data_IF_567908921173
#
_entry.id   IF_567908921173
#
_cell.length_a   1.000
_cell.length_b   1.000
_cell.length_c   1.000
_cell.angle_alpha   90.00
_cell.angle_beta   90.00
_cell.angle_gamma   90.00
#
_symmetry.space_group_name_H-M   'P 1'
#
loop_
_entity.id
_entity.type
_entity.pdbx_description
1 polymer ?
#
# COMPACT_ATOMS: atom_id res chain seq x y z
N UNK A 1 -1.34 7.13 -10.50
CA UNK A 1 -2.88 6.65 -10.95
C UNK A 1 -3.82 7.29 -10.80
N UNK A 2 -3.91 6.98 -9.48
CA UNK A 2 -5.17 7.87 -8.37
C UNK A 2 -4.76 9.28 -8.47
N UNK A 3 -3.96 9.73 -7.91
CA UNK A 3 -3.83 11.51 -7.58
C UNK A 3 -3.74 11.70 -9.41
N UNK A 4 -3.20 11.32 -10.45
CA UNK A 4 -3.67 12.33 -11.80
C UNK A 4 -5.25 11.15 -12.46
N UNK A 5 -5.95 10.79 -11.95
CA UNK A 5 -7.15 10.44 -12.17
C UNK A 5 -8.05 11.35 -11.23
N UNK A 6 -7.95 12.20 -9.83
CA UNK A 6 -8.48 12.95 -9.20
C UNK A 6 -8.02 14.09 -9.54
N UNK A 7 -6.87 14.66 -9.88
CA UNK A 7 -6.77 15.73 -10.40
C UNK A 7 -7.13 16.17 -12.50
N UNK A 8 -7.57 15.44 -12.62
CA UNK A 8 -7.88 15.72 -14.09
C UNK A 8 -9.30 15.53 -13.94
N UNK A 9 -10.27 15.21 -12.60
CA UNK A 9 -11.64 15.56 -12.44
C UNK A 9 -11.68 16.51 -11.72
N UNK A 10 -10.64 16.99 -10.97
CA UNK A 10 -10.74 18.60 -10.04
C UNK A 10 -10.07 19.68 -11.49
N UNK A 11 -9.84 19.25 -12.55
CA UNK A 11 -8.94 20.28 -13.67
C UNK A 11 -7.90 21.08 -12.95
N UNK A 12 -6.60 19.97 -12.13
CA UNK A 12 -5.71 20.92 -11.61
C UNK A 12 -4.63 19.73 -11.68
N UNK A 13 -3.55 20.33 -11.36
CA UNK A 13 -2.23 19.76 -11.37
C UNK A 13 -1.75 18.84 -10.18
N UNK A 14 -0.81 17.77 -10.58
CA UNK A 14 -0.34 17.12 -9.40
C UNK A 14 0.88 17.68 -9.34
N UNK A 15 0.74 17.70 -7.98
CA UNK A 15 2.46 18.25 -7.62
C UNK A 15 2.77 17.06 -6.66
N UNK A 16 4.27 16.51 -7.03
CA UNK A 16 4.98 15.68 -6.17
C UNK A 16 6.02 16.77 -5.26
N UNK A 17 5.76 17.00 -3.96
CA UNK A 17 6.24 16.83 -2.53
C UNK A 17 7.60 16.00 -2.55
N UNK A 18 8.77 16.66 -2.62
CA UNK A 18 10.08 15.74 -2.29
C UNK A 18 10.92 15.87 -1.00
N UNK A 19 10.86 15.71 -0.37
CA UNK A 19 11.75 15.82 0.88
C UNK A 19 13.26 14.74 1.32
N UNK A 20 13.79 15.83 1.38
CA UNK A 20 14.91 14.23 1.96
C UNK A 20 16.60 15.36 1.55
N UNK A 21 17.57 14.69 1.67
CA UNK A 21 19.01 15.23 1.72
C UNK A 21 19.66 14.31 0.13
N UNK A 22 19.84 15.23 -0.87
CA UNK A 22 20.93 15.12 -1.99
C UNK A 22 19.14 14.25 -2.93
N UNK A 23 18.35 14.44 -2.75
CA UNK A 23 17.37 14.07 -3.49
C UNK A 23 16.71 14.27 -4.80
N UNK A 24 17.58 15.63 -5.21
CA UNK A 24 17.29 16.25 -6.66
C UNK A 24 17.41 15.08 -7.55
N UNK A 25 17.86 14.30 -7.42
CA UNK A 25 17.81 13.01 -8.62
C UNK A 25 17.05 12.39 -9.04
N UNK A 26 16.25 12.03 -8.07
CA UNK A 26 14.93 11.52 -8.34
C UNK A 26 13.58 11.65 -8.85
N UNK A 27 13.96 13.36 -8.63
CA UNK A 27 12.79 14.21 -8.93
C UNK A 27 11.89 14.20 -10.08
N UNK A 28 12.75 13.86 -11.45
CA UNK A 28 12.18 13.22 -12.38
C UNK A 28 10.99 11.83 -12.66
N UNK A 29 12.24 11.02 -12.20
CA UNK A 29 10.94 9.75 -11.68
C UNK A 29 9.80 10.22 -11.13
N UNK A 30 9.20 11.39 -10.10
CA UNK A 30 7.64 11.62 -9.84
C UNK A 30 7.43 12.32 -11.03
N UNK A 31 7.32 12.87 -12.31
CA UNK A 31 7.26 13.33 -13.57
C UNK A 31 7.10 12.06 -14.07
N UNK A 32 7.92 10.94 -14.45
CA UNK A 32 7.40 9.97 -15.33
C UNK A 32 6.12 9.16 -14.64
N UNK A 33 5.33 8.84 -13.80
CA UNK A 33 4.63 8.94 -13.04
C UNK A 33 3.34 9.03 -12.98
N UNK A 34 3.85 11.18 -13.49
CA UNK A 34 2.87 11.58 -14.18
C UNK A 34 2.08 12.60 -13.08
N UNK A 35 3.36 13.19 -12.38
CA UNK A 35 3.14 14.08 -11.60
C UNK A 35 3.85 15.52 -12.63
N UNK A 36 2.64 16.76 -12.83
CA UNK A 36 2.90 17.35 -13.67
C UNK A 36 4.27 18.73 -13.17
N UNK A 37 4.64 18.73 -11.69
CA UNK A 37 5.26 19.39 -10.94
C UNK A 37 5.89 18.46 -9.91
N UNK A 38 6.94 18.73 -9.74
CA UNK A 38 8.04 18.15 -8.62
C UNK A 38 8.44 19.61 -7.61
N UNK A 39 8.22 19.61 -6.50
CA UNK A 39 8.63 20.80 -5.10
C UNK A 39 9.78 19.78 -4.54
N UNK A 40 10.96 20.35 -4.77
CA UNK A 40 12.29 19.64 -4.11
C UNK A 40 12.54 20.21 -3.15
N UNK A 41 12.64 20.08 -1.79
CA UNK A 41 12.87 20.52 -0.26
C UNK A 41 14.10 20.21 -0.14
N UNK A 42 15.18 20.23 -0.58
CA UNK A 42 16.77 19.44 -0.08
C UNK A 42 17.14 19.87 1.12
N UNK A 43 17.51 19.58 1.67
CA UNK A 43 18.55 20.21 3.41
C UNK A 43 18.94 18.96 3.91
N UNK A 44 20.34 18.91 4.47
CA UNK A 44 20.85 18.60 5.27
C UNK A 44 20.23 17.72 6.71
N UNK A 45 19.23 18.50 7.23
CA UNK A 45 18.45 18.29 8.15
C UNK A 45 17.24 17.57 7.96
N UNK A 46 17.25 16.83 6.24
CA UNK A 46 16.16 15.87 6.60
C UNK A 46 17.00 14.94 5.91
N UNK A 47 18.23 14.65 6.46
CA UNK A 47 18.72 13.37 5.74
C UNK A 47 18.13 11.97 6.46
N UNK A 48 17.84 12.39 7.82
CA UNK A 48 17.46 10.89 8.34
C UNK A 48 16.24 11.65 9.06
N UNK A 49 15.47 10.51 9.07
CA UNK A 49 13.45 11.02 9.33
C UNK A 49 13.43 11.10 10.86
N UNK A 50 12.99 12.81 10.95
CA UNK A 50 12.23 12.80 12.16
C UNK A 50 11.12 13.81 12.18
N UNK A 51 9.96 13.43 12.45
CA UNK A 51 8.44 14.19 12.66
C UNK A 51 8.35 15.27 12.55
N UNK A 52 9.25 16.01 13.84
CA UNK A 52 9.31 17.29 13.61
C UNK A 52 10.10 18.28 12.23
N UNK A 53 10.78 18.08 12.17
CA UNK A 53 11.41 18.50 10.23
C UNK A 53 10.47 18.56 9.23
N UNK A 54 10.29 17.37 9.39
CA UNK A 54 9.35 16.69 7.64
C UNK A 54 8.00 17.08 7.72
N UNK A 55 7.42 17.40 8.98
CA UNK A 55 6.43 17.79 9.10
C UNK A 55 6.19 19.88 9.13
N UNK A 56 7.26 20.23 9.64
CA UNK A 56 7.53 21.20 9.28
C UNK A 56 7.31 21.86 8.08
N UNK A 57 8.15 21.40 7.32
CA UNK A 57 8.31 21.83 5.95
C UNK A 57 7.12 20.97 5.05
N UNK A 58 6.27 20.05 5.53
CA UNK A 58 4.94 19.91 4.64
C UNK A 58 3.86 21.15 4.74
N UNK A 59 4.31 21.28 6.19
CA UNK A 59 2.92 22.59 6.92
C UNK A 59 3.06 23.61 6.07
N UNK A 60 4.36 24.06 5.86
CA UNK A 60 4.96 25.18 5.66
C UNK A 60 4.43 25.51 3.91
N UNK A 61 5.02 24.51 3.05
CA UNK A 61 4.12 24.33 1.82
C UNK A 61 2.89 24.08 1.40
N UNK A 62 2.07 23.37 1.91
CA UNK A 62 1.01 23.31 2.44
C UNK A 62 0.24 25.09 2.77
N UNK A 63 0.94 25.68 3.62
CA UNK A 63 0.60 27.41 3.73
C UNK A 63 0.36 27.79 2.82
N UNK A 64 1.14 27.61 1.72
CA UNK A 64 1.94 28.41 0.78
C UNK A 64 1.38 28.61 -0.16
N UNK A 65 1.61 26.92 -0.92
CA UNK A 65 0.38 26.22 -2.29
C UNK A 65 -0.95 26.12 -2.25
N UNK A 66 -1.68 26.16 -0.87
CA UNK A 66 -3.03 25.68 -0.63
C UNK A 66 -3.40 24.34 -1.32
N UNK A 67 -2.72 23.32 -1.40
CA UNK A 67 -4.02 21.95 -2.16
C UNK A 67 -4.90 21.96 -1.68
N UNK A 68 -5.78 21.51 -2.84
CA UNK A 68 -7.10 21.09 -2.36
C UNK A 68 -6.79 19.46 -1.60
N UNK A 69 -6.15 18.69 -1.91
CA UNK A 69 -5.90 17.75 -1.23
C UNK A 69 -4.60 17.35 -1.02
N UNK A 70 -4.06 16.69 -0.17
CA UNK A 70 -2.92 16.63 0.26
C UNK A 70 -2.53 14.83 0.58
N UNK A 71 -1.93 13.93 -0.21
CA UNK A 71 -2.09 12.21 -0.12
C UNK A 71 -0.39 11.94 0.30
N UNK A 72 -0.44 11.07 1.29
CA UNK A 72 0.73 10.78 1.92
C UNK A 72 0.48 8.91 1.66
N UNK A 73 1.42 8.07 1.56
CA UNK A 73 1.46 6.92 1.38
C UNK A 73 1.46 6.13 2.76
N UNK A 74 1.08 5.13 3.59
CA UNK A 74 0.92 5.00 4.67
C UNK A 74 1.73 4.13 4.83
N UNK A 75 2.69 3.84 4.67
CA UNK A 75 4.17 3.10 4.94
C UNK A 75 4.67 3.95 6.73
N UNK A 76 5.07 3.49 7.41
CA UNK A 76 5.30 3.86 8.89
C UNK A 76 5.70 5.24 9.05
N UNK A 77 6.40 5.49 8.23
CA UNK A 77 6.93 7.32 7.86
C UNK A 77 5.42 8.03 7.77
N UNK A 78 4.64 7.94 6.56
CA UNK A 78 3.78 8.16 6.49
C UNK A 78 2.38 8.50 7.58
N UNK A 79 2.58 7.25 8.30
CA UNK A 79 1.32 7.17 9.28
C UNK A 79 1.46 7.80 10.08
N UNK A 80 2.84 8.03 10.99
CA UNK A 80 3.25 9.05 11.85
C UNK A 80 3.22 10.34 11.29
N UNK A 81 3.82 10.81 9.93
CA UNK A 81 3.59 12.28 9.60
C UNK A 81 2.55 12.66 9.71
N UNK A 82 1.65 12.04 8.57
CA UNK A 82 0.54 12.32 8.37
C UNK A 82 -0.57 13.14 9.30
N UNK A 83 -0.69 12.31 10.30
CA UNK A 83 -1.63 12.68 11.24
C UNK A 83 -0.72 14.00 12.12
N UNK A 84 0.84 13.86 12.42
CA UNK A 84 1.33 15.36 12.33
C UNK A 84 0.99 16.54 11.73
N UNK A 85 1.18 16.62 10.77
CA UNK A 85 0.79 17.68 9.44
C UNK A 85 -1.19 17.70 9.80
N UNK A 86 -1.86 16.89 9.76
CA UNK A 86 -3.08 17.54 9.85
C UNK A 86 -3.27 18.15 11.45
N UNK A 87 -2.51 17.95 12.53
CA UNK A 87 -2.88 18.38 13.49
C UNK A 87 -2.55 19.81 13.50
N UNK A 88 -1.36 20.09 12.77
CA UNK A 88 -0.47 21.25 12.50
C UNK A 88 -1.51 22.30 11.59
N UNK A 89 -2.09 21.47 10.75
CA UNK A 89 -2.93 22.62 9.55
C UNK A 89 -3.98 22.69 9.67
N UNK A 90 -5.20 22.03 11.57
CA UNK A 90 -6.26 21.88 11.65
C UNK A 90 -7.26 21.16 10.94
N UNK A 91 -6.52 20.39 9.88
CA UNK A 91 -8.10 19.84 9.08
C UNK A 91 -7.64 18.03 9.35
N UNK A 92 -8.83 17.65 8.75
CA UNK A 92 -9.01 16.13 8.76
C UNK A 92 -8.12 14.97 8.01
N UNK A 93 -7.82 13.95 8.84
CA UNK A 93 -7.38 13.14 7.73
C UNK A 93 -7.91 11.91 7.79
N UNK A 94 -8.24 11.11 6.68
CA UNK A 94 -8.34 10.05 6.82
C UNK A 94 -7.56 9.11 6.16
N UNK A 95 -6.93 8.26 7.50
CA UNK A 95 -6.28 7.13 7.42
C UNK A 95 -6.46 5.79 6.95
N UNK A 96 -5.23 5.25 6.24
CA UNK A 96 -5.36 3.64 5.35
C UNK A 96 -6.40 3.51 4.67
N UNK A 97 -6.73 4.60 3.49
CA UNK A 97 -7.48 4.64 2.48
C UNK A 97 -6.88 3.55 1.69
N UNK A 98 -8.06 3.14 1.42
CA UNK A 98 -8.02 1.62 0.02
C UNK A 98 -8.59 2.34 -1.66
N UNK A 99 -9.96 3.29 -0.93
CA UNK A 99 -10.29 3.69 -2.59
C UNK A 99 -10.73 5.56 -1.80
N UNK A 100 -10.21 5.60 -3.31
CA UNK A 100 -10.10 8.25 -3.85
C UNK A 100 -11.21 7.90 -4.68
N UNK A 101 -12.35 8.99 -4.69
CA UNK A 101 -13.15 9.80 -5.74
C UNK A 101 -13.37 11.10 -5.46
N UNK A 102 -13.75 12.10 -5.82
CA UNK A 102 -13.95 13.64 -6.30
C UNK A 102 -15.26 13.27 -6.69
N UNK A 103 -15.30 12.76 -7.69
CA UNK A 103 -16.75 12.71 -8.62
C UNK A 103 -17.82 11.51 -7.95
N UNK A 104 -18.76 12.26 -8.16
CA UNK A 104 -20.12 11.75 -7.44
C UNK A 104 -20.43 10.06 -8.27
N UNK A 105 -20.37 10.41 -9.62
CA UNK A 105 -21.06 9.14 -10.50
C UNK A 105 -19.92 7.87 -10.49
N UNK A 106 -18.11 8.43 -10.44
CA UNK A 106 -17.71 6.99 -10.30
C UNK A 106 -17.65 6.53 -9.00
N UNK A 107 -18.10 7.58 -7.65
CA UNK A 107 -18.15 7.20 -6.26
C UNK A 107 -19.69 5.96 -6.22
N UNK A 108 -20.38 6.54 -6.93
CA UNK A 108 -21.53 5.21 -7.16
C UNK A 108 -21.63 3.95 -7.93
N UNK A 109 -20.97 4.40 -8.50
CA UNK A 109 -20.14 2.71 -9.14
C UNK A 109 -19.25 2.17 -8.41
N UNK A 110 -18.60 2.76 -7.99
CA UNK A 110 -17.66 2.09 -6.47
C UNK A 110 -18.17 1.10 -5.54
N UNK A 111 -19.56 2.04 -4.98
CA UNK A 111 -20.39 1.34 -4.26
C UNK A 111 -21.13 0.43 -4.63
N UNK A 112 -21.47 0.28 -6.32
CA UNK A 112 -22.69 -0.79 -6.71
C UNK A 112 -21.60 -1.79 -6.65
N UNK A 113 -20.21 -1.71 -6.87
CA UNK A 113 -19.43 -2.89 -7.19
C UNK A 113 -19.22 -3.61 -5.89
N UNK A 114 -19.18 -2.88 -4.91
CA UNK A 114 -17.91 -3.35 -3.68
C UNK A 114 -18.99 -3.47 -2.50
N UNK A 115 -20.19 -2.58 -2.62
CA UNK A 115 -21.14 -2.97 -1.15
C UNK A 115 -22.76 -2.98 -1.71
N UNK A 116 -23.28 -3.59 -0.84
CA UNK A 116 -24.42 -4.09 -0.48
C UNK A 116 -25.46 -3.40 -0.75
N UNK A 117 -25.22 -2.19 -0.68
CA UNK A 117 -26.19 -0.77 -0.81
C UNK A 117 -27.08 -0.75 -2.28
N UNK A 118 -28.28 -0.25 -1.53
CA UNK A 118 -29.33 0.47 -2.59
C UNK A 118 -28.74 1.59 -3.06
N UNK A 119 -27.66 2.10 -3.64
CA UNK A 119 -27.20 3.17 -3.82
C UNK A 119 -28.34 3.88 -5.04
N UNK A 120 -29.54 2.99 -5.78
CA UNK A 120 -30.32 4.11 -6.36
C UNK A 120 -31.32 4.96 -5.42
N UNK A 121 -31.50 4.10 -4.59
CA UNK A 121 -32.92 4.49 -3.32
C UNK A 121 -32.12 5.88 -2.97
N UNK A 122 -30.63 6.16 -2.54
CA UNK A 122 -30.12 7.23 -1.95
C UNK A 122 -30.20 8.62 -2.98
N UNK A 123 -30.39 9.86 -2.06
CA UNK A 123 -30.13 11.21 -2.67
C UNK A 123 -28.57 11.70 -3.06
N UNK A 124 -28.18 11.72 -3.73
CA UNK A 124 -26.99 11.91 -4.28
C UNK A 124 -26.87 13.97 -4.99
N UNK A 125 -26.34 14.29 -4.18
CA UNK A 125 -25.51 15.53 -4.67
C UNK A 125 -24.42 15.49 -5.98
N UNK A 126 -25.03 15.07 -6.94
CA UNK A 126 -24.07 15.51 -8.40
C UNK A 126 -22.84 16.53 -8.61
N UNK A 127 -23.19 17.68 -7.99
CA UNK A 127 -22.17 18.57 -7.82
C UNK A 127 -21.17 18.83 -7.08
N UNK A 128 -21.42 18.00 -6.21
CA UNK A 128 -20.08 17.72 -4.66
C UNK A 128 -18.81 17.08 -5.13
N UNK A 129 -17.77 18.38 -5.59
CA UNK A 129 -16.73 18.04 -5.67
C UNK A 129 -15.57 17.40 -3.99
N UNK A 130 -16.10 17.35 -3.44
CA UNK A 130 -15.64 16.45 -1.61
C UNK A 130 -14.86 15.11 -1.82
N UNK A 131 -13.70 15.13 -1.67
CA UNK A 131 -12.86 13.92 -1.69
C UNK A 131 -13.71 13.25 -0.69
N UNK A 132 -13.96 11.80 -1.18
CA UNK A 132 -14.57 10.60 -0.54
C UNK A 132 -13.30 9.43 -0.37
N UNK A 133 -13.01 9.43 0.56
CA UNK A 133 -12.49 8.53 1.15
C UNK A 133 -12.52 7.53 1.94
N UNK A 134 -12.26 6.61 1.22
CA UNK A 134 -12.59 4.96 1.70
C UNK A 134 -11.70 4.06 2.35
N UNK A 135 -11.72 3.44 3.41
CA UNK A 135 -11.02 2.72 4.43
C UNK A 135 -11.86 1.79 5.01
N UNK A 136 -11.24 0.67 5.01
CA UNK A 136 -11.76 -0.10 5.77
C UNK A 136 -11.41 -0.03 7.37
N UNK A 137 -12.57 -0.41 7.88
CA UNK A 137 -13.34 -0.22 9.26
C UNK A 137 -13.50 -1.39 9.98
N UNK A 138 -13.24 -1.60 11.50
CA UNK A 138 -13.69 -2.87 11.84
C UNK A 138 -13.15 -4.49 11.56
N UNK A 139 -12.09 -4.33 11.14
CA UNK A 139 -10.86 -5.33 10.75
C UNK A 139 -11.03 -5.75 9.11
N UNK A 140 -12.01 -4.77 8.61
CA UNK A 140 -12.09 -4.74 7.29
C UNK A 140 -13.83 -6.02 6.97
N UNK A 141 -14.14 -5.68 8.06
CA UNK A 141 -15.91 -6.06 8.13
C UNK A 141 -16.65 -5.22 7.53
N UNK A 142 -16.56 -3.90 7.33
CA UNK A 142 -16.77 -2.78 6.90
C UNK A 142 -16.08 -1.72 6.42
N UNK A 143 -16.68 -1.04 5.28
CA UNK A 143 -16.12 0.12 4.50
C UNK A 143 -16.49 1.34 4.87
N UNK A 144 -15.76 2.50 5.57
CA UNK A 144 -16.32 3.64 6.22
C UNK A 144 -15.63 4.87 4.99
N UNK A 145 -17.04 5.56 4.59
CA UNK A 145 -16.03 6.35 3.56
C UNK A 145 -16.44 7.68 4.45
N UNK A 146 -15.09 8.80 4.48
CA UNK A 146 -15.17 10.27 5.30
C UNK A 146 -15.05 11.26 4.13
N UNK A 147 -15.22 12.01 4.27
CA UNK A 147 -15.38 13.32 4.08
C UNK A 147 -14.90 14.40 4.66
N UNK A 148 -14.64 15.58 4.43
CA UNK A 148 -13.81 16.51 4.88
C UNK A 148 -14.25 18.02 4.72
N UNK A 149 -15.56 18.62 4.77
CA UNK A 149 -16.35 19.52 3.45
C UNK A 149 -15.98 20.91 3.64
N UNK A 150 -15.11 21.02 5.35
CA UNK A 150 -14.95 22.23 5.61
C UNK A 150 -13.88 22.99 5.68
N UNK A 151 -12.19 21.63 5.72
CA UNK A 151 -10.89 21.76 6.09
C UNK A 151 -10.46 21.98 5.05
N UNK A 152 -9.22 22.39 4.27
CA UNK A 152 -8.52 22.26 2.98
C UNK A 152 -6.97 22.49 3.94
N UNK A 153 -6.04 21.12 2.97
CA UNK A 153 -6.36 20.11 2.47
C UNK A 153 -7.11 19.46 2.93
N UNK A 154 -8.04 18.74 2.12
CA UNK A 154 -8.10 16.96 2.32
C UNK A 154 -7.02 16.01 2.54
N UNK A 155 -7.07 15.25 3.62
CA UNK A 155 -5.46 14.36 4.20
C UNK A 155 -6.50 13.02 3.59
N UNK A 156 -5.82 12.44 3.24
CA UNK A 156 -5.79 11.17 3.24
C UNK A 156 -4.19 10.03 3.33
N UNK A 157 -3.84 9.40 4.25
CA UNK A 157 -2.69 8.11 3.76
C UNK A 157 -3.71 7.20 3.39
N UNK A 158 -2.65 6.29 1.84
CA UNK A 158 -3.49 5.62 1.23
C UNK A 158 -2.26 4.36 1.73
N UNK A 159 -2.81 3.46 1.81
CA UNK A 159 -2.14 1.96 1.66
C UNK A 159 -1.46 1.89 0.26
N UNK A 160 -0.03 1.54 0.87
CA UNK A 160 0.73 0.63 -0.32
C UNK A 160 -0.01 -0.71 -0.90
N UNK A 161 0.61 -1.14 -2.15
CA UNK A 161 -0.41 -1.63 -2.83
C UNK A 161 -1.32 -2.05 -3.70
N UNK A 162 -2.53 -0.92 -2.87
CA UNK A 162 -4.03 -1.10 -3.31
C UNK A 162 -4.18 -0.56 -4.14
N UNK A 163 -3.67 0.87 -4.76
CA UNK A 163 -3.77 1.74 -5.76
C UNK A 163 -2.65 1.40 -6.99
N UNK A 164 -3.32 1.16 -8.39
CA UNK A 164 -2.42 0.92 -9.11
C UNK A 164 -1.19 1.93 -9.47
N UNK A 165 0.09 1.92 -10.50
CA UNK A 165 0.91 2.21 -10.54
C UNK A 165 0.67 2.67 -11.91
N UNK A 166 0.66 3.98 -12.10
CA UNK A 166 0.92 4.47 -14.03
C UNK A 166 2.63 3.19 -14.66
N UNK A 167 2.38 3.46 -15.64
CA UNK A 167 3.50 2.48 -16.47
C UNK A 167 4.92 4.06 -16.35
N UNK A 168 6.08 3.93 -16.22
CA UNK A 168 7.14 5.00 -16.62
C UNK A 168 6.69 5.54 -18.08
N UNK A 169 6.49 6.71 -17.93
CA UNK A 169 7.14 7.64 -19.01
C UNK A 169 7.91 8.56 -19.14
N UNK A 170 8.67 7.93 -20.74
CA UNK A 170 10.38 8.93 -20.41
C UNK A 170 10.07 10.61 -20.62
N UNK A 171 8.88 10.70 -21.55
CA UNK A 171 9.14 11.86 -21.68
C UNK A 171 8.56 13.13 -20.94
N UNK A 172 7.28 12.43 -19.97
CA UNK A 172 6.47 13.26 -18.74
C UNK A 172 7.91 13.47 -17.72
N UNK A 173 8.67 12.17 -17.61
CA UNK A 173 9.76 12.60 -16.86
C UNK A 173 10.68 13.66 -17.21
N UNK A 174 10.62 14.01 -18.64
CA UNK A 174 11.92 14.60 -18.74
C UNK A 174 11.15 16.26 -19.24
N UNK A 175 9.93 16.51 -19.38
CA UNK A 175 8.91 17.35 -19.01
C UNK A 175 8.73 18.12 -17.81
N UNK A 176 9.00 17.36 -16.56
CA UNK A 176 8.21 17.91 -15.39
C UNK A 176 8.92 18.73 -14.68
N UNK A 177 8.08 20.23 -14.51
CA UNK A 177 8.38 21.07 -14.01
C UNK A 177 9.38 20.58 -12.49
N UNK A 178 10.49 21.44 -12.21
CA UNK A 178 11.19 20.94 -11.03
C UNK A 178 11.48 22.27 -10.49
N UNK A 179 10.47 22.63 -9.42
CA UNK A 179 10.66 23.87 -8.05
C UNK A 179 11.53 23.84 -7.45
N UNK A 180 12.24 24.66 -7.09
CA UNK A 180 13.07 24.42 -5.63
C UNK A 180 12.14 25.67 -4.74
N UNK A 181 11.29 25.52 -3.87
CA UNK A 181 10.61 26.36 -3.19
C UNK A 181 11.75 27.06 -1.91
N UNK A 182 11.76 27.84 -2.12
CA UNK A 182 12.46 28.49 -0.40
C UNK A 182 11.43 27.74 0.72
N UNK A 183 12.31 27.44 1.63
CA UNK A 183 11.84 26.99 3.14
C UNK A 183 12.64 27.30 4.12
N UNK A 184 12.75 27.51 5.41
CA UNK A 184 13.49 27.45 6.62
C UNK A 184 13.03 26.87 7.34
N UNK A 185 14.01 25.94 7.42
CA UNK A 185 14.32 24.66 8.37
C UNK A 185 15.72 24.98 9.40
N UNK A 186 15.35 24.80 10.55
CA UNK A 186 17.03 25.21 11.57
C UNK A 186 16.91 24.24 12.83
N UNK A 187 17.67 23.65 12.86
CA UNK A 187 18.34 22.46 14.20
C UNK A 187 17.26 22.88 15.09
N UNK A 188 16.85 24.36 15.48
CA UNK A 188 15.89 24.33 16.44
C UNK A 188 14.39 23.91 16.34
N UNK A 189 14.19 23.16 14.86
CA UNK A 189 12.75 22.99 14.53
C UNK A 189 12.57 21.05 15.22
N UNK A 190 14.06 20.84 15.56
CA UNK A 190 14.23 19.37 15.57
C UNK A 190 14.36 19.13 17.17
N UNK A 191 13.21 18.27 17.56
CA UNK A 191 13.32 18.09 18.88
C UNK A 191 13.88 16.97 19.31
N UNK A 192 14.24 15.91 18.30
CA UNK A 192 14.52 14.43 18.36
C UNK A 192 15.90 14.69 17.65
N UNK A 193 16.57 13.44 18.08
CA UNK A 193 18.18 13.07 17.07
C UNK A 193 17.69 11.79 16.96
N UNK A 194 18.36 11.20 15.81
CA UNK A 194 18.72 9.80 15.26
C UNK A 194 19.51 9.50 16.00
N UNK A 195 19.84 8.93 16.99
CA UNK A 195 21.21 8.06 17.58
C UNK A 195 21.74 7.16 16.77
N UNK A 196 21.03 6.36 16.06
CA UNK A 196 21.72 5.29 15.60
C UNK A 196 20.60 4.56 14.52
N UNK A 197 20.67 4.29 12.95
CA UNK A 197 20.52 3.77 12.41
C UNK A 197 20.60 1.93 11.99
N UNK A 198 19.64 1.12 12.35
CA UNK A 198 20.06 -0.27 12.88
C UNK A 198 19.74 -0.90 10.92
N UNK A 199 20.66 -1.02 9.75
CA UNK A 199 20.41 -1.77 8.81
C UNK A 199 20.12 -3.36 9.32
N UNK A 200 19.02 -3.50 8.49
CA UNK A 200 18.81 -4.79 8.65
C UNK A 200 19.91 -5.91 8.01
N UNK A 201 20.52 -6.56 8.55
CA UNK A 201 21.75 -7.50 8.22
C UNK A 201 20.73 -8.37 6.87
N UNK A 202 20.08 -8.50 6.42
CA UNK A 202 19.42 -9.23 5.24
C UNK A 202 18.39 -8.49 4.38
N UNK A 203 18.34 -8.24 3.41
CA UNK A 203 17.44 -7.70 2.63
C UNK A 203 16.40 -7.91 2.83
N UNK A 204 15.18 -7.37 3.23
CA UNK A 204 13.90 -7.66 3.42
C UNK A 204 13.08 -8.05 2.32
N UNK A 205 12.28 -8.94 2.40
CA UNK A 205 11.41 -9.45 1.45
C UNK A 205 10.43 -8.43 0.56
N UNK A 206 10.43 -8.31 -0.74
CA UNK A 206 9.57 -7.30 -1.08
C UNK A 206 8.32 -7.47 -1.42
N UNK A 207 7.31 -8.23 -0.63
CA UNK A 207 6.02 -8.67 -1.04
C UNK A 207 5.13 -8.05 -1.75
N UNK A 208 5.38 -6.68 -1.84
CA UNK A 208 4.49 -5.55 -2.41
C UNK A 208 4.96 -5.46 -3.99
N UNK A 209 6.15 -5.55 -4.88
CA UNK A 209 6.72 -5.72 -5.78
C UNK A 209 6.26 -7.06 -6.65
N UNK A 210 5.98 -8.16 -5.82
CA UNK A 210 6.60 -9.56 -6.18
C UNK A 210 5.74 -9.68 -7.37
N UNK A 211 5.73 -10.30 -8.41
CA UNK A 211 4.67 -11.01 -9.34
C UNK A 211 4.32 -12.27 -8.75
N UNK A 212 5.35 -13.05 -7.89
CA UNK A 212 4.42 -14.23 -7.52
C UNK A 212 5.39 -14.58 -6.01
N UNK A 213 4.38 -15.32 -5.40
CA UNK A 213 4.27 -15.30 -4.06
C UNK A 213 4.00 -16.44 -4.01
N UNK A 214 4.41 -17.05 -3.31
CA UNK A 214 4.38 -18.55 -2.28
C UNK A 214 4.21 -18.39 -0.89
N UNK A 215 3.01 -18.47 -0.18
CA UNK A 215 2.89 -17.97 1.02
C UNK A 215 2.44 -19.37 1.66
N UNK A 216 2.83 -19.27 3.28
CA UNK A 216 2.50 -20.58 3.74
C UNK A 216 1.71 -20.05 5.39
N UNK A 217 0.86 -20.92 5.59
CA UNK A 217 -0.02 -20.95 6.79
C UNK A 217 0.58 -21.86 7.99
N UNK A 218 -0.25 -21.91 9.04
CA UNK A 218 0.18 -23.43 10.08
C UNK A 218 -0.31 -24.71 9.26
N UNK A 219 -0.60 -24.78 8.42
CA UNK A 219 -0.11 -26.64 7.73
C UNK A 219 0.92 -26.77 7.21
N UNK A 220 1.77 -26.25 7.76
CA UNK A 220 3.42 -26.61 7.69
C UNK A 220 3.79 -27.26 9.07
N UNK A 221 3.27 -27.07 10.55
CA UNK A 221 3.08 -27.36 11.88
C UNK A 221 3.86 -28.70 11.72
N UNK A 222 3.55 -29.45 11.09
CA UNK A 222 4.47 -30.82 11.62
C UNK A 222 5.60 -30.88 10.88
N UNK A 223 6.30 -30.18 9.92
CA UNK A 223 7.32 -30.45 9.86
C UNK A 223 7.72 -28.63 8.84
N UNK A 224 7.97 -27.99 10.01
CA UNK A 224 7.87 -26.33 9.56
C UNK A 224 9.51 -26.34 8.80
N UNK A 225 10.36 -26.56 8.57
CA UNK A 225 11.46 -25.72 8.06
C UNK A 225 11.91 -26.71 6.71
N UNK A 226 11.09 -28.12 6.42
CA UNK A 226 10.70 -28.70 5.25
C UNK A 226 9.82 -28.27 4.66
N UNK A 227 8.54 -27.16 4.86
CA UNK A 227 7.69 -26.70 4.48
C UNK A 227 7.90 -25.60 4.30
N UNK A 228 8.59 -24.82 4.67
CA UNK A 228 9.28 -22.88 4.37
C UNK A 228 10.37 -23.47 3.29
N UNK A 229 11.16 -25.16 3.46
CA UNK A 229 12.55 -24.80 2.01
C UNK A 229 11.84 -25.49 0.40
N UNK A 230 10.18 -26.14 1.21
CA UNK A 230 9.53 -26.33 -0.31
C UNK A 230 8.83 -25.00 -0.85
N UNK A 231 8.18 -23.95 0.15
CA UNK A 231 8.43 -22.60 -0.43
C UNK A 231 9.42 -21.66 -1.03
N UNK A 232 10.19 -21.95 -0.81
CA UNK A 232 11.13 -21.14 -1.17
C UNK A 232 11.68 -21.76 -2.55
N UNK A 233 11.92 -23.24 -2.53
CA UNK A 233 12.04 -23.82 -3.45
C UNK A 233 11.24 -23.73 -4.83
N UNK A 234 9.96 -23.50 -4.50
CA UNK A 234 8.60 -23.23 -5.64
C UNK A 234 9.09 -21.61 -5.90
N UNK A 235 8.82 -20.54 -5.14
CA UNK A 235 9.13 -19.68 -4.99
C UNK A 235 10.46 -19.33 -6.10
N UNK A 236 11.45 -19.76 -6.29
CA UNK A 236 12.57 -19.85 -6.72
C UNK A 236 12.49 -19.94 -8.10
N UNK A 237 11.68 -21.52 -8.54
CA UNK A 237 11.12 -21.50 -9.47
C UNK A 237 10.23 -20.97 -10.51
N UNK A 238 9.45 -20.02 -9.67
CA UNK A 238 8.62 -19.43 -10.19
C UNK A 238 9.15 -17.98 -10.20
N UNK A 239 10.03 -17.67 -9.51
CA UNK A 239 10.99 -16.44 -9.91
C UNK A 239 10.35 -15.21 -8.64
N UNK A 240 9.25 -15.75 -7.51
CA UNK A 240 8.57 -15.32 -6.74
C UNK A 240 9.59 -15.23 -5.65
N UNK A 241 8.44 -14.44 -4.40
CA UNK A 241 9.35 -14.69 -2.84
C UNK A 241 8.13 -15.50 -1.91
N UNK A 242 8.65 -15.89 -0.85
CA UNK A 242 7.90 -16.28 0.35
C UNK A 242 7.16 -15.55 1.08
N UNK A 243 5.88 -15.67 1.43
CA UNK A 243 5.03 -14.76 2.51
C UNK A 243 4.63 -15.46 3.28
N UNK A 244 4.30 -15.52 4.43
CA UNK A 244 3.25 -16.12 5.72
C UNK A 244 1.95 -15.05 6.14
N UNK A 245 1.38 -16.04 6.40
CA UNK A 245 0.06 -16.32 7.58
C UNK A 245 0.58 -15.60 8.52
N UNK A 246 -0.26 -14.40 9.38
CA UNK A 246 0.06 -13.96 10.62
C UNK A 246 0.76 -14.62 12.04
N UNK A 247 -0.25 -16.12 11.88
CA UNK A 247 0.31 -17.15 12.48
C UNK A 247 1.74 -18.16 12.24
N UNK A 248 1.96 -17.65 11.39
CA UNK A 248 3.57 -18.26 10.86
C UNK A 248 4.75 -17.23 11.47
N UNK A 249 3.88 -15.97 11.99
CA UNK A 249 4.96 -14.94 12.19
C UNK A 249 4.71 -15.06 13.60
N UNK A 250 3.24 -15.38 14.15
CA UNK A 250 3.29 -15.53 15.40
C UNK A 250 4.03 -16.32 16.16
N UNK A 251 4.35 -17.62 15.70
CA UNK A 251 4.74 -19.17 15.81
C UNK A 251 6.60 -18.66 15.51
N UNK A 252 7.09 -17.72 15.55
CA UNK A 252 8.44 -17.01 15.15
C UNK A 252 9.13 -18.43 13.49
N UNK A 253 8.03 -18.21 13.39
CA UNK A 253 8.64 -19.18 11.76
C UNK A 253 9.07 -18.71 10.94
N UNK A 254 8.54 -17.31 10.89
CA UNK A 254 8.93 -16.45 9.92
C UNK A 254 9.16 -14.92 10.01
N UNK A 255 10.18 -13.99 9.65
CA UNK A 255 9.90 -12.85 9.87
C UNK A 255 8.68 -12.07 9.61
N UNK A 256 8.78 -10.80 10.55
CA UNK A 256 7.01 -9.83 10.10
C UNK A 256 7.52 -9.30 8.94
N UNK A 257 8.49 -8.74 8.27
CA UNK A 257 8.82 -8.33 6.98
C UNK A 257 7.80 -9.64 5.77
N UNK A 258 7.95 -11.11 6.36
CA UNK A 258 7.04 -11.98 4.92
C UNK A 258 5.17 -11.93 5.21
N UNK A 259 5.11 -11.51 6.43
CA UNK A 259 3.92 -11.67 6.94
C UNK A 259 2.92 -10.77 5.89
N UNK A 260 1.63 -11.50 5.18
CA UNK A 260 0.50 -11.47 4.17
C UNK A 260 -0.49 -11.18 5.14
N UNK A 261 -1.63 -10.16 5.00
CA UNK A 261 -2.80 -9.71 5.47
C UNK A 261 -3.20 -8.07 5.69
N UNK A 262 -4.36 -8.10 6.72
CA UNK A 262 -4.56 -7.10 7.32
C UNK A 262 -3.61 -6.33 7.97
N UNK A 263 -3.01 -7.08 8.62
CA UNK A 263 -1.93 -6.23 9.81
C UNK A 263 -0.43 -6.35 9.24
N UNK A 264 -0.44 -7.16 8.18
CA UNK A 264 0.73 -7.54 7.40
C UNK A 264 0.53 -6.95 6.21
N UNK A 265 1.39 -6.94 5.05
CA UNK A 265 1.77 -6.66 4.26
C UNK A 265 0.17 -6.59 3.12
N UNK A 266 -0.40 -5.82 1.85
CA UNK A 266 -1.61 -6.00 1.58
C UNK A 266 -0.45 -6.27 -0.33
N UNK A 267 -0.97 -7.44 -0.77
CA UNK A 267 0.08 -8.16 -2.13
C UNK A 267 -1.01 -8.07 -3.20
N UNK A 268 -0.79 -7.74 -4.67
CA UNK A 268 -0.86 -7.80 -5.78
C UNK A 268 -0.53 -8.65 -6.94
N UNK A 269 -0.33 -9.66 -6.76
CA UNK A 269 0.76 -10.51 -7.33
C UNK A 269 -0.41 -11.18 -8.51
N UNK A 270 0.97 -11.66 -9.72
CA UNK A 270 -0.29 -11.78 -10.64
C UNK A 270 -0.49 -13.61 -10.20
N UNK A 271 0.24 -14.38 -9.41
CA UNK A 271 0.13 -15.52 -8.29
C UNK A 271 0.29 -15.90 -7.23
N UNK A 272 -1.21 -15.76 -6.65
CA UNK A 272 -0.83 -16.34 -5.15
C UNK A 272 -0.86 -18.12 -4.81
N UNK A 273 0.21 -18.44 -4.18
CA UNK A 273 0.18 -19.65 -3.82
C UNK A 273 -0.36 -20.09 -2.55
N UNK A 274 -1.28 -20.45 -2.16
CA UNK A 274 -1.58 -20.44 -0.87
C UNK A 274 -1.30 -21.67 0.04
N UNK A 275 -0.46 -22.24 0.73
CA UNK A 275 0.31 -23.45 1.37
C UNK A 275 -0.42 -24.04 2.79
N UNK A 276 -1.31 -24.23 2.84
CA UNK A 276 -1.26 -24.89 4.34
C UNK A 276 -2.12 -22.87 4.75
N UNK A 277 -2.85 -22.63 4.03
CA UNK A 277 -3.44 -21.48 4.87
C UNK A 277 -5.00 -21.58 4.99
N UNK A 278 -5.47 -21.29 5.98
CA UNK A 278 -6.67 -21.49 6.02
C UNK A 278 -7.91 -20.53 5.74
N UNK A 279 -7.37 -19.47 5.45
CA UNK A 279 -8.17 -17.71 4.71
C UNK A 279 -9.17 -17.31 5.82
N UNK A 280 -8.31 -17.13 6.84
CA UNK A 280 -9.39 -15.99 7.72
C UNK A 280 -9.33 -15.05 7.20
N UNK A 281 -10.34 -13.92 7.22
CA UNK A 281 -10.93 -12.74 6.61
C UNK A 281 -9.68 -11.66 6.56
N UNK A 282 -8.65 -11.99 7.74
CA UNK A 282 -7.63 -11.12 8.09
C UNK A 282 -6.57 -11.74 6.81
N UNK A 283 -6.57 -12.68 6.97
CA UNK A 283 -5.27 -12.70 5.38
C UNK A 283 -6.14 -12.41 4.31
N UNK A 284 -7.30 -12.88 4.27
CA UNK A 284 -7.94 -12.85 2.48
C UNK A 284 -7.72 -11.23 2.12
N UNK A 285 -7.89 -10.83 3.16
CA UNK A 285 -7.93 -8.58 3.18
C UNK A 285 -6.57 -8.76 2.89
N UNK A 286 -5.46 -9.43 2.88
CA UNK A 286 -3.95 -9.00 2.19
C UNK A 286 -3.78 -9.58 0.96
N UNK A 287 -4.43 -10.31 0.08
CA UNK A 287 -4.32 -10.95 -1.31
C UNK A 287 -5.43 -11.39 -1.77
N UNK A 288 -6.59 -11.43 -1.83
CA UNK A 288 -8.03 -11.42 -2.33
C UNK A 288 -7.92 -10.66 -3.67
N UNK A 289 -7.16 -9.47 -4.10
CA UNK A 289 -7.29 -9.05 -5.01
C UNK A 289 -5.84 -9.43 -6.28
N UNK A 290 -5.22 -10.77 -5.97
CA UNK A 290 -4.24 -11.03 -6.96
C UNK A 290 -5.27 -11.62 -8.31
N UNK A 291 -3.96 -11.99 -9.12
CA UNK A 291 -4.53 -12.09 -10.45
C UNK A 291 -5.20 -13.49 -10.80
N UNK A 292 -4.17 -13.94 -9.55
CA UNK A 292 -4.82 -15.59 -10.05
C UNK A 292 -4.48 -15.91 -8.26
N UNK A 293 -5.17 -17.23 -7.79
CA UNK A 293 -5.03 -17.58 -6.05
C UNK A 293 -4.83 -19.10 -6.65
N UNK A 294 -3.87 -19.75 -6.18
CA UNK A 294 -4.10 -21.14 -5.95
C UNK A 294 -3.82 -21.44 -4.58
N UNK A 295 -4.77 -22.74 -4.13
CA UNK A 295 -4.54 -22.91 -2.84
C UNK A 295 -4.70 -24.31 -2.38
N UNK A 296 -4.15 -24.97 -1.56
CA UNK A 296 -3.43 -26.07 -1.27
C UNK A 296 -3.79 -26.15 0.24
N UNK A 297 -4.96 -27.27 0.61
CA UNK A 297 -5.31 -27.20 2.04
C UNK A 297 -5.92 -28.53 2.18
N UNK A 298 -5.52 -29.24 2.92
CA UNK A 298 -6.41 -30.75 3.62
C UNK A 298 -7.35 -30.50 3.73
N UNK A 299 -7.91 -29.77 4.54
CA UNK A 299 -9.51 -29.44 4.51
C UNK A 299 -10.44 -28.97 3.38
N UNK A 300 -11.53 -29.63 3.20
CA UNK A 300 -12.11 -29.65 1.99
C UNK A 300 -12.65 -28.16 2.19
N UNK A 301 -13.43 -27.94 3.28
CA UNK A 301 -14.12 -26.39 4.07
C UNK A 301 -13.31 -25.66 4.24
N UNK A 302 -11.84 -25.39 3.67
CA UNK A 302 -11.42 -23.89 4.34
C UNK A 302 -11.81 -22.61 3.87
N UNK A 303 -11.76 -21.97 4.32
CA UNK A 303 -12.38 -20.73 3.79
C UNK A 303 -11.63 -19.92 2.65
N UNK A 304 -10.24 -20.72 2.33
CA UNK A 304 -9.52 -20.16 1.19
C UNK A 304 -9.98 -20.36 -0.11
N UNK A 305 -10.63 -21.73 0.35
CA UNK A 305 -10.91 -21.88 -1.00
C UNK A 305 -12.45 -20.98 -1.69
N UNK A 306 -12.69 -20.61 -1.22
CA UNK A 306 -14.29 -19.33 -1.84
C UNK A 306 -13.52 -18.40 -2.61
N UNK A 307 -12.78 -17.62 -2.74
CA UNK A 307 -11.65 -16.89 -3.37
C UNK A 307 -10.28 -17.61 -4.35
N UNK A 308 -9.99 -18.80 -4.04
CA UNK A 308 -9.31 -19.03 -5.04
C UNK A 308 -9.64 -20.12 -5.96
N UNK A 309 -8.87 -19.24 -7.35
CA UNK A 309 -9.60 -19.78 -8.69
C UNK A 309 -9.04 -21.21 -9.18
N UNK A 310 -8.03 -22.22 -8.45
CA UNK A 310 -7.64 -23.14 -7.86
C UNK A 310 -7.33 -23.70 -6.71
N UNK A 311 -8.05 -24.81 -6.41
CA UNK A 311 -7.78 -25.26 -5.09
C UNK A 311 -7.47 -26.65 -5.20
N UNK A 312 -6.76 -26.80 -4.55
CA UNK A 312 -5.89 -29.06 -4.49
C UNK A 312 -6.22 -28.95 -2.76
N UNK A 313 -7.30 -29.62 -2.47
CA UNK A 313 -7.43 -30.78 -1.54
C UNK A 313 -6.81 -31.63 -0.89
N UNK A 314 -5.56 -31.68 -0.76
CA UNK A 314 -4.36 -32.56 -0.34
C UNK A 314 -2.87 -31.75 0.12
N UNK A 315 -2.16 -32.67 0.97
CA UNK A 315 -0.92 -33.12 1.57
C UNK A 315 0.59 -31.94 0.88
N UNK A 316 0.27 -30.35 1.49
CA UNK A 316 1.14 -29.50 0.20
C UNK A 316 2.13 -30.57 0.09
N UNK A 317 3.10 -31.07 0.96
CA UNK A 317 4.32 -31.88 0.92
C UNK A 317 4.59 -32.83 -0.10
N UNK A 318 3.20 -33.63 -0.18
CA UNK A 318 3.06 -33.94 -1.33
C UNK A 318 2.97 -33.41 -3.04
N UNK A 319 1.78 -32.18 -3.21
CA UNK A 319 1.23 -31.26 -4.20
C UNK A 319 2.89 -30.31 -4.20
N UNK A 320 3.33 -30.12 -3.62
CA UNK A 320 4.87 -29.41 -4.39
C UNK A 320 5.75 -30.06 -4.51
N UNK A 321 6.00 -31.61 -4.22
CA UNK A 321 6.84 -32.50 -4.93
C UNK A 321 6.68 -32.66 -6.20
N UNK A 322 5.42 -32.77 -6.65
CA UNK A 322 4.95 -32.93 -8.29
C UNK A 322 5.61 -31.56 -8.84
N UNK A 323 5.72 -30.66 -8.70
CA UNK A 323 5.93 -29.59 -9.29
C UNK A 323 6.97 -28.96 -9.41
N UNK A 324 8.02 -29.63 -8.49
CA UNK A 324 9.87 -29.35 -8.47
C UNK A 324 10.15 -31.00 -9.18
N UNK A 325 9.45 -31.69 -9.30
CA UNK A 325 9.82 -32.85 -10.08
C UNK A 325 10.24 -32.70 -11.72
N UNK A 326 11.14 -33.00 -12.77
CA UNK A 326 10.65 -32.90 -13.93
C UNK A 326 9.79 -33.94 -14.49
N UNK A 327 8.40 -33.40 -15.27
CA UNK A 327 7.19 -34.36 -15.70
C UNK A 327 8.32 -35.09 -16.67
N UNK A 328 7.46 -36.34 -16.58
CA UNK A 328 8.40 -37.68 -17.29
C UNK A 328 8.03 -37.07 -18.62
N UNK A 329 8.72 -37.44 -19.77
CA UNK A 329 8.71 -37.21 -20.63
C UNK A 329 7.94 -38.47 -21.66
#
# INVERSE_FOLDING_TARGET
ETARKLADELNCEVTGLLLGDNVEGIAKELGGYGADKVMVCDSPLLKDYTTDAYAKVVCDMVNEYKPEVLLIGATNIGRDLGPRCAARLHTGLCADCTHLDVDVPNYIQFLRESSTLDVDSMKWDMEDRNLKMTRPAFGGHLMATIICPRFRPCMATVRPGVMKKNAFDEAKANAVEIVKPNFTLTAEDIHTDVTEVVKAAKKLVDLIGADFIVSVGRGISKDVEGGIKLAEELAEVLGGVVGGSRATIDSGWLSADHQVGQTGKTVHPKVYVALGISGAIQHKAGMQDSECIIAVNKNDTAPIFEIADYGICGDLFKVCLLYTSPSPR
#
